data_IF_471102024745
#
_entry.id   IF_471102024745
#
_cell.length_a   1.000
_cell.length_b   1.000
_cell.length_c   1.000
_cell.angle_alpha   90.00
_cell.angle_beta   90.00
_cell.angle_gamma   90.00
#
_symmetry.space_group_name_H-M   'P 1'
#
loop_
_entity.id
_entity.type
_entity.pdbx_description
1 polymer ?
#
# COMPACT_ATOMS: atom_id res chain seq x y z
N UNK A 1 9.95 8.23 5.18
CA UNK A 1 9.18 7.50 4.12
C UNK A 1 9.69 7.47 2.73
N UNK A 2 10.03 6.86 2.04
CA UNK A 2 10.34 7.10 0.66
C UNK A 2 9.04 7.10 -0.33
N UNK A 3 9.36 7.54 -1.51
CA UNK A 3 8.09 8.40 -2.12
C UNK A 3 7.87 6.91 -3.59
N UNK A 4 7.21 6.01 -3.52
CA UNK A 4 6.88 5.40 -4.15
C UNK A 4 6.55 5.63 -6.10
N UNK A 5 7.23 7.26 -6.17
CA UNK A 5 6.71 7.75 -7.48
C UNK A 5 8.32 8.45 -7.95
N UNK A 6 8.90 9.09 -7.11
CA UNK A 6 9.80 9.84 -7.14
C UNK A 6 11.40 9.52 -6.56
N UNK A 7 11.16 8.37 -5.67
CA UNK A 7 11.76 7.69 -4.52
C UNK A 7 12.82 8.56 -4.14
N UNK A 8 12.60 9.54 -4.19
CA UNK A 8 12.50 10.73 -2.46
C UNK A 8 12.14 10.39 -1.41
N UNK A 9 13.22 11.06 -0.61
CA UNK A 9 12.57 10.69 0.95
C UNK A 9 11.48 11.98 1.41
N UNK A 10 10.57 11.34 2.26
CA UNK A 10 9.19 12.41 2.56
C UNK A 10 9.17 12.14 4.12
N UNK A 11 8.55 13.13 4.60
CA UNK A 11 8.10 12.75 5.97
C UNK A 11 6.88 12.31 5.85
N UNK A 12 6.14 11.40 6.62
CA UNK A 12 4.86 10.93 7.32
C UNK A 12 4.66 11.73 8.82
N UNK A 13 3.65 12.47 9.15
CA UNK A 13 3.12 12.45 10.38
C UNK A 13 2.22 10.97 10.61
N UNK A 14 2.48 10.26 11.48
CA UNK A 14 1.82 9.29 11.70
C UNK A 14 1.04 9.58 13.37
N UNK A 15 -0.18 9.23 13.33
CA UNK A 15 -1.54 9.64 14.73
C UNK A 15 -2.22 8.48 13.88
N UNK A 16 -2.38 7.61 15.33
CA UNK A 16 -2.57 5.96 15.67
C UNK A 16 -3.34 6.02 16.98
N UNK A 17 -4.51 5.57 16.87
CA UNK A 17 -5.71 5.07 17.70
C UNK A 17 -6.15 3.77 17.48
N UNK A 18 -5.60 3.00 18.40
CA UNK A 18 -5.88 1.52 19.00
C UNK A 18 -6.81 1.23 19.74
N UNK A 19 -8.11 0.21 19.82
CA UNK A 19 -8.86 -0.25 20.99
C UNK A 19 -8.80 -1.73 20.77
N UNK A 20 -8.27 -2.80 21.63
CA UNK A 20 -8.18 -3.40 22.05
C UNK A 20 -8.90 -4.64 23.12
N UNK A 21 -9.44 -5.88 23.03
CA UNK A 21 -10.23 -6.14 24.08
C UNK A 21 -9.11 -7.76 24.25
N UNK A 22 -9.01 -7.82 25.19
CA UNK A 22 -8.49 -8.89 26.15
C UNK A 22 -9.28 -10.01 25.89
N UNK A 23 -8.92 -11.54 25.19
CA UNK A 23 -10.21 -12.39 25.53
C UNK A 23 -9.61 -13.59 25.99
N UNK A 24 -9.91 -14.39 25.54
CA UNK A 24 -9.44 -16.25 26.55
C UNK A 24 -9.54 -17.19 25.42
N UNK A 25 -10.40 -16.97 24.13
CA UNK A 25 -11.01 -17.36 23.31
C UNK A 25 -11.25 -17.42 22.24
N UNK A 26 -12.04 -17.76 21.45
CA UNK A 26 -12.66 -17.09 20.12
C UNK A 26 -14.44 -17.19 20.39
N UNK A 27 -14.73 -17.90 21.23
CA UNK A 27 -16.16 -17.37 21.58
C UNK A 27 -16.65 -16.04 22.16
N UNK A 28 -15.13 -15.44 22.67
CA UNK A 28 -15.44 -14.55 23.95
C UNK A 28 -15.41 -13.16 22.64
N UNK A 29 -14.16 -13.60 21.74
CA UNK A 29 -13.90 -12.21 20.58
C UNK A 29 -15.10 -12.24 19.44
N UNK A 30 -16.15 -13.90 19.10
CA UNK A 30 -17.16 -13.36 18.70
C UNK A 30 -18.25 -12.80 19.36
N UNK A 31 -18.03 -12.49 20.39
CA UNK A 31 -19.34 -11.35 20.90
C UNK A 31 -18.86 -9.91 21.21
N UNK A 32 -17.64 -9.33 20.59
CA UNK A 32 -17.29 -8.91 21.00
C UNK A 32 -17.74 -7.61 19.75
N UNK A 33 -18.05 -6.27 20.73
CA UNK A 33 -18.54 -5.06 19.54
C UNK A 33 -17.49 -5.03 18.45
N UNK A 34 -18.04 -4.43 17.50
CA UNK A 34 -17.36 -4.39 15.82
C UNK A 34 -16.32 -3.21 16.05
N UNK A 35 -16.13 -2.61 16.86
CA UNK A 35 -14.74 -1.35 17.19
C UNK A 35 -13.84 -2.18 18.04
N UNK A 36 -14.55 -3.32 18.25
CA UNK A 36 -12.53 -3.94 19.28
C UNK A 36 -11.72 -4.90 18.67
N UNK A 37 -10.89 -4.80 18.53
CA UNK A 37 -10.33 -5.79 18.07
C UNK A 37 -9.71 -6.93 19.37
N UNK A 38 -10.13 -8.50 19.35
CA UNK A 38 -9.96 -9.21 20.24
C UNK A 38 -8.09 -9.29 20.04
N UNK A 39 -7.63 -9.36 21.33
CA UNK A 39 -6.46 -9.65 21.76
C UNK A 39 -6.09 -10.91 22.50
N UNK A 40 -6.16 -12.08 22.35
CA UNK A 40 -5.85 -13.24 22.76
C UNK A 40 -4.83 -13.68 23.70
N UNK A 41 -4.99 -13.49 24.80
CA UNK A 41 -3.62 -13.58 25.63
C UNK A 41 -3.76 -14.99 26.54
N UNK A 42 -2.83 -15.89 26.66
CA UNK A 42 -3.00 -16.96 27.39
C UNK A 42 -2.54 -16.57 28.96
N UNK A 43 -2.98 -17.62 29.64
CA UNK A 43 -3.31 -17.01 31.31
C UNK A 43 -1.97 -16.82 31.76
N UNK A 44 -0.87 -17.24 31.56
CA UNK A 44 1.05 -16.89 32.04
C UNK A 44 1.76 -16.07 31.25
N UNK A 45 0.79 -15.78 29.87
CA UNK A 45 0.95 -14.87 29.02
C UNK A 45 1.52 -13.24 29.59
N UNK A 46 2.73 -12.45 29.10
CA UNK A 46 2.65 -10.91 29.47
C UNK A 46 2.15 -10.61 28.41
N UNK A 47 1.35 -9.65 28.26
CA UNK A 47 1.06 -8.72 27.54
C UNK A 47 2.47 -7.71 27.21
N UNK A 48 2.95 -8.03 25.77
CA UNK A 48 4.17 -6.94 25.12
C UNK A 48 3.34 -6.01 24.94
N UNK A 49 3.34 -4.93 25.55
CA UNK A 49 2.95 -3.87 24.50
C UNK A 49 3.25 -3.03 23.93
N UNK A 50 4.66 -3.42 23.98
CA UNK A 50 5.98 -2.51 22.81
C UNK A 50 5.46 -3.25 21.77
N UNK A 51 5.26 -4.59 21.30
CA UNK A 51 4.79 -5.05 20.19
C UNK A 51 3.60 -4.84 19.77
N UNK A 52 2.66 -4.56 20.43
CA UNK A 52 1.28 -3.76 20.11
C UNK A 52 1.48 -2.84 19.02
N UNK A 53 2.00 -1.60 19.87
CA UNK A 53 2.40 -0.65 19.67
C UNK A 53 3.22 -0.32 18.29
N UNK A 54 4.61 -1.23 18.42
CA UNK A 54 4.73 -1.09 16.88
C UNK A 54 3.99 -1.43 15.85
N UNK A 55 3.26 -2.51 16.14
CA UNK A 55 2.43 -3.41 15.20
C UNK A 55 1.06 -2.27 14.54
N UNK A 56 0.59 -1.41 15.58
CA UNK A 56 -0.57 -0.60 15.29
C UNK A 56 0.47 0.88 14.62
N UNK A 57 1.40 1.28 14.67
CA UNK A 57 2.29 2.38 14.41
C UNK A 57 2.47 1.47 12.49
N UNK A 58 3.05 0.21 12.55
CA UNK A 58 3.19 -0.23 10.96
C UNK A 58 1.67 -0.27 10.51
N UNK A 59 0.52 -0.88 10.96
CA UNK A 59 -0.61 -0.49 10.08
C UNK A 59 -1.09 0.99 9.85
N UNK A 60 -0.43 1.59 10.22
CA UNK A 60 -1.07 3.68 10.14
C UNK A 60 0.08 3.66 9.26
N UNK A 61 0.69 3.01 8.62
CA UNK A 61 1.73 3.15 7.54
C UNK A 61 1.31 3.29 6.28
N UNK A 62 1.03 4.09 4.80
CA UNK A 62 0.43 3.44 3.83
C UNK A 62 1.71 2.40 3.07
N UNK A 63 0.80 1.49 2.25
CA UNK A 63 1.13 0.52 1.61
C UNK A 63 2.21 1.21 0.51
N UNK A 64 1.82 1.89 0.21
CA UNK A 64 2.33 2.68 -1.02
C UNK A 64 2.37 4.49 -0.94
N UNK A 65 3.83 5.11 0.06
CA UNK A 65 3.81 6.20 0.46
C UNK A 65 4.10 6.95 -0.91
N UNK A 66 3.46 7.83 -0.91
CA UNK A 66 3.56 9.06 -2.38
C UNK A 66 3.01 10.62 -1.33
N UNK A 67 4.21 11.23 -2.22
CA UNK A 67 3.93 12.89 -2.09
C UNK A 67 2.14 13.11 -2.17
N UNK A 68 1.33 14.11 -1.79
CA UNK A 68 -0.05 14.90 -2.07
C UNK A 68 0.22 15.11 -3.78
N UNK A 69 -0.63 15.07 -4.49
CA UNK A 69 -0.85 15.18 -5.90
C UNK A 69 -0.32 16.41 -6.01
N UNK A 70 0.48 16.35 -7.37
CA UNK A 70 0.93 17.89 -7.17
C UNK A 70 2.11 17.90 -7.03
N UNK A 71 2.94 17.40 -5.78
CA UNK A 71 4.23 17.75 -4.76
C UNK A 71 5.00 16.70 -5.43
N UNK A 72 5.20 16.04 -6.23
CA UNK A 72 6.25 14.89 -6.30
C UNK A 72 6.76 15.61 -7.66
N UNK A 73 8.20 15.29 -7.71
CA UNK A 73 8.47 15.60 -9.17
C UNK A 73 8.82 14.58 -10.07
N UNK A 74 7.86 13.48 -10.15
CA UNK A 74 8.33 12.72 -10.67
C UNK A 74 7.90 12.88 -12.31
N UNK A 75 7.98 12.10 -13.43
CA UNK A 75 7.63 12.44 -14.67
C UNK A 75 6.42 12.35 -14.31
N UNK A 76 5.82 14.19 -14.81
CA UNK A 76 4.32 14.13 -15.37
C UNK A 76 4.10 13.99 -17.30
N UNK A 77 2.91 12.66 -16.93
CA UNK A 77 3.03 12.09 -18.35
C UNK A 77 1.99 13.18 -18.92
N UNK A 78 2.35 13.62 -19.95
CA UNK A 78 1.82 14.96 -20.67
C UNK A 78 0.55 14.13 -20.81
N UNK A 79 -0.52 15.36 -20.51
CA UNK A 79 -2.20 15.24 -20.33
C UNK A 79 -2.23 14.86 -21.84
N UNK A 80 -2.77 13.91 -22.32
CA UNK A 80 -3.14 13.87 -24.14
C UNK A 80 -3.42 14.90 -24.52
N UNK A 81 -2.97 15.67 -24.97
CA UNK A 81 -3.16 16.65 -25.78
C UNK A 81 -3.86 16.50 -27.11
N UNK A 82 -4.94 17.59 -27.54
CA UNK A 82 -6.07 17.25 -28.41
C UNK A 82 -5.06 17.03 -29.56
N UNK A 83 -5.79 15.99 -30.76
CA UNK A 83 -3.99 15.42 -31.52
C UNK A 83 -4.42 16.19 -32.50
N UNK A 84 -3.58 16.97 -32.49
CA UNK A 84 -2.61 18.03 -33.59
C UNK A 84 -2.43 16.75 -35.20
N UNK A 85 -2.94 16.88 -35.89
CA UNK A 85 -3.02 16.13 -36.92
C UNK A 85 -1.82 14.85 -37.08
N UNK A 86 -1.96 13.67 -36.54
CA UNK A 86 -1.16 12.89 -36.32
C UNK A 86 -0.34 12.25 -37.52
N UNK A 87 1.17 13.05 -38.04
CA UNK A 87 1.27 12.04 -38.60
C UNK A 87 2.14 11.00 -38.26
N UNK A 88 1.74 9.69 -39.25
CA UNK A 88 1.55 8.07 -38.97
C UNK A 88 3.29 8.25 -38.26
N UNK A 89 3.63 8.22 -36.96
CA UNK A 89 5.19 7.57 -36.90
C UNK A 89 4.86 6.31 -36.37
N UNK A 90 6.01 5.09 -36.77
CA UNK A 90 5.67 4.21 -36.79
C UNK A 90 5.62 3.75 -35.30
N UNK A 91 4.53 3.01 -35.03
CA UNK A 91 4.43 2.64 -33.51
C UNK A 91 5.37 1.97 -32.73
N UNK A 92 6.10 2.71 -31.74
CA UNK A 92 7.47 2.17 -31.27
C UNK A 92 7.48 0.63 -30.71
N UNK A 93 6.06 0.43 -30.48
CA UNK A 93 5.93 -1.08 -29.77
C UNK A 93 5.55 -2.00 -31.13
N UNK A 94 5.87 -1.70 -32.26
CA UNK A 94 5.15 -2.83 -33.59
C UNK A 94 6.33 -3.89 -33.49
N UNK A 95 7.84 -4.09 -32.89
CA UNK A 95 8.19 -5.32 -32.70
C UNK A 95 7.88 -6.07 -31.83
N UNK A 96 6.60 -5.77 -30.61
CA UNK A 96 6.50 -6.50 -30.01
C UNK A 96 5.52 -7.37 -30.21
N UNK A 97 4.84 -7.24 -31.25
CA UNK A 97 3.64 -8.07 -32.60
C UNK A 97 4.34 -9.55 -32.54
N UNK A 98 5.79 -9.74 -33.64
CA UNK A 98 6.52 -10.73 -33.55
C UNK A 98 6.45 -11.90 -32.12
N UNK A 99 6.38 -11.15 -30.74
CA UNK A 99 6.15 -12.14 -29.68
C UNK A 99 4.85 -12.47 -29.27
N UNK A 100 3.78 -12.07 -30.03
CA UNK A 100 2.21 -12.81 -29.94
C UNK A 100 2.35 -13.92 -30.69
N UNK A 101 3.22 -14.42 -31.63
CA UNK A 101 3.33 -15.58 -32.68
C UNK A 101 4.16 -16.84 -31.70
N UNK A 102 4.87 -16.26 -31.15
CA UNK A 102 6.06 -17.15 -30.45
C UNK A 102 6.28 -17.76 -29.30
N UNK A 103 4.77 -17.90 -28.87
CA UNK A 103 4.79 -18.61 -27.61
C UNK A 103 4.62 -20.33 -27.63
N UNK A 104 6.23 -20.69 -27.89
CA UNK A 104 6.51 -22.21 -27.60
C UNK A 104 7.36 -22.42 -26.40
N UNK A 105 7.08 -22.55 -25.16
CA UNK A 105 8.00 -23.02 -24.49
C UNK A 105 7.47 -23.55 -23.56
N UNK A 106 8.08 -25.35 -23.36
CA UNK A 106 8.10 -25.91 -22.41
C UNK A 106 9.34 -25.26 -21.14
#
# INVERSE_FOLDING_TARGET
LECQRCLNSMSHQVDAEGALALVRGPLEAEQLPRELDPLLLQEKELLQVRELVEDELLLSIPVSPRHAAGSCSGHRHPEPQEPAAQQEKPNPFAVLAALKTGGNHS
#
